data_IF_839683583611
#
_entry.id   IF_839683583611
#
_cell.length_a   1.000
_cell.length_b   1.000
_cell.length_c   1.000
_cell.angle_alpha   90.00
_cell.angle_beta   90.00
_cell.angle_gamma   90.00
#
_symmetry.space_group_name_H-M   'P 1'
#
loop_
_entity.id
_entity.type
_entity.pdbx_description
1 polymer ?
#
# COMPACT_ATOMS: atom_id res chain seq x y z
N UNK A 1 -17.17 13.45 -13.44
CA UNK A 1 -15.71 13.04 -13.43
C UNK A 1 -15.73 12.49 -12.22
N UNK A 2 -15.13 10.84 -12.24
CA UNK A 2 -14.39 10.68 -10.98
C UNK A 2 -13.12 10.89 -10.82
N UNK A 3 -12.40 12.16 -10.19
CA UNK A 3 -11.45 12.80 -10.10
C UNK A 3 -10.42 11.71 -9.29
N UNK A 4 -9.37 10.95 -9.70
CA UNK A 4 -8.65 9.88 -8.79
C UNK A 4 -8.05 11.06 -7.64
N UNK A 5 -7.54 11.00 -6.82
CA UNK A 5 -6.84 11.50 -5.59
C UNK A 5 -5.70 10.87 -5.16
N UNK A 6 -5.96 9.46 -5.16
CA UNK A 6 -4.66 8.64 -5.04
C UNK A 6 -4.55 7.28 -5.86
N UNK A 7 -3.34 7.44 -6.25
CA UNK A 7 -3.22 6.09 -6.90
C UNK A 7 -1.50 5.79 -6.92
N UNK A 8 -1.25 4.27 -6.76
CA UNK A 8 -0.09 4.21 -6.69
C UNK A 8 -0.29 3.24 -7.91
N UNK A 9 1.48 2.93 -7.97
CA UNK A 9 1.95 2.06 -9.69
C UNK A 9 3.18 1.64 -9.13
N UNK A 10 3.18 -0.32 -8.84
CA UNK A 10 3.78 -0.98 -8.87
C UNK A 10 4.61 -0.43 -7.32
N UNK A 11 3.69 -0.23 -5.85
CA UNK A 11 4.09 0.40 -4.69
C UNK A 11 4.70 -0.87 -3.79
N UNK A 12 6.51 -0.80 -3.73
CA UNK A 12 7.07 -1.87 -3.03
C UNK A 12 7.62 -1.08 -1.73
N UNK A 13 7.57 -1.58 -0.52
CA UNK A 13 8.43 -1.00 0.43
C UNK A 13 9.10 -2.57 1.26
N UNK A 14 10.21 -2.22 1.33
CA UNK A 14 11.09 -2.88 2.22
C UNK A 14 12.19 -1.95 3.38
N UNK A 15 11.83 -3.19 4.72
CA UNK A 15 12.43 -2.95 6.26
C UNK A 15 13.41 -2.98 5.93
N UNK A 16 14.60 -2.61 6.22
CA UNK A 16 15.98 -3.04 6.55
C UNK A 16 16.20 -3.16 8.51
N UNK A 17 15.82 -4.78 8.69
CA UNK A 17 15.94 -4.43 10.79
C UNK A 17 17.39 -4.36 10.82
N UNK A 18 18.20 -4.20 11.39
CA UNK A 18 19.44 -4.38 12.58
C UNK A 18 19.48 -5.61 12.59
N UNK A 19 20.40 -6.01 12.69
CA UNK A 19 20.78 -7.74 13.02
C UNK A 19 19.76 -8.87 11.92
N UNK A 20 18.80 -8.41 11.44
CA UNK A 20 17.56 -9.54 10.80
C UNK A 20 17.44 -9.01 9.71
N UNK A 21 16.79 -10.09 8.71
CA UNK A 21 16.26 -10.35 7.48
C UNK A 21 15.55 -9.05 7.13
N UNK A 22 15.52 -8.54 5.96
CA UNK A 22 14.80 -7.50 5.08
C UNK A 22 13.12 -8.10 5.42
N UNK A 23 12.09 -7.05 5.60
CA UNK A 23 10.69 -7.43 5.39
C UNK A 23 10.44 -6.68 4.16
N UNK A 24 9.51 -7.48 3.47
CA UNK A 24 9.10 -6.83 2.42
C UNK A 24 7.79 -6.73 2.66
N UNK A 25 7.10 -5.27 3.12
CA UNK A 25 6.07 -4.97 3.63
C UNK A 25 4.51 -4.96 2.77
N UNK A 26 5.44 -4.54 1.46
CA UNK A 26 5.00 -4.25 0.24
C UNK A 26 5.13 -4.43 -0.88
N UNK A 27 4.53 -5.41 -1.87
CA UNK A 27 5.01 -6.08 -3.23
C UNK A 27 4.17 -5.57 -4.18
N UNK A 28 4.58 -4.58 -4.85
CA UNK A 28 3.71 -4.45 -5.84
C UNK A 28 2.47 -4.17 -5.54
N UNK A 29 1.64 -3.11 -4.87
CA UNK A 29 0.53 -2.65 -4.67
C UNK A 29 -0.01 -1.47 -5.01
N UNK A 30 -1.05 -1.45 -5.90
CA UNK A 30 -1.99 -0.58 -7.09
C UNK A 30 -3.04 -0.57 -6.52
N UNK A 31 -2.92 0.84 -5.64
CA UNK A 31 -4.49 1.12 -5.15
C UNK A 31 -5.02 2.55 -6.11
N UNK A 32 -6.84 2.72 -5.98
CA UNK A 32 -6.75 3.96 -6.67
C UNK A 32 -7.88 4.39 -5.69
N UNK A 33 -8.16 5.57 -5.61
CA UNK A 33 -9.16 6.39 -4.31
C UNK A 33 -9.39 7.72 -5.39
N UNK A 34 -10.72 7.68 -5.30
CA UNK A 34 -11.44 8.86 -6.30
C UNK A 34 -11.78 9.90 -4.85
N UNK A 35 -11.66 10.78 -5.40
CA UNK A 35 -12.43 11.87 -4.36
C UNK A 35 -14.03 11.63 -4.34
N UNK A 36 -14.14 11.87 -2.65
CA UNK A 36 -15.47 11.44 -2.37
C UNK A 36 -15.66 10.02 -1.81
N UNK A 37 -14.69 9.16 -2.28
CA UNK A 37 -14.69 8.00 -1.77
C UNK A 37 -14.40 7.66 -0.57
N UNK A 38 -15.32 6.65 -0.12
CA UNK A 38 -14.76 6.13 1.36
C UNK A 38 -14.52 4.37 1.18
N UNK A 39 -13.15 4.80 1.13
CA UNK A 39 -12.16 3.80 1.26
C UNK A 39 -11.77 2.28 2.61
N UNK A 40 -11.91 1.33 2.51
CA UNK A 40 -11.54 0.76 3.45
C UNK A 40 -10.42 -0.61 3.13
N UNK A 41 -8.86 -0.29 3.73
CA UNK A 41 -8.46 -1.53 3.54
C UNK A 41 -8.46 -2.36 4.73
N UNK A 42 -8.53 -3.75 5.08
CA UNK A 42 -8.60 -4.82 5.42
C UNK A 42 -7.48 -6.16 5.42
N UNK A 43 -6.91 -6.27 6.74
CA UNK A 43 -6.02 -7.73 6.29
C UNK A 43 -5.97 -7.95 8.21
N UNK A 44 -5.08 -9.53 8.01
CA UNK A 44 -4.92 -10.22 9.04
C UNK A 44 -3.60 -8.78 9.81
N UNK A 45 -3.25 -9.42 10.98
CA UNK A 45 -2.11 -8.72 11.57
C UNK A 45 -0.82 -8.85 10.74
N UNK A 46 -0.11 -8.14 10.04
CA UNK A 46 1.18 -7.75 9.67
C UNK A 46 0.83 -8.14 8.14
N UNK A 47 -0.30 -7.57 7.76
CA UNK A 47 -0.72 -7.06 6.11
C UNK A 47 -0.35 -5.84 6.21
#
# INVERSE_FOLDING_TARGET
MNNKIIETFNLSKKYHLKGRNVIRALDDVNIQINDGEKFGLLGPNGA
#
